data_IF_917510835958
#
_entry.id   IF_917510835958
#
_cell.length_a   1.000
_cell.length_b   1.000
_cell.length_c   1.000
_cell.angle_alpha   90.00
_cell.angle_beta   90.00
_cell.angle_gamma   90.00
#
_symmetry.space_group_name_H-M   'P 1'
#
loop_
_entity.id
_entity.type
_entity.pdbx_description
1 polymer ?
#
# COMPACT_ATOMS: atom_id res chain seq x y z
N UNK A 1 2.03 8.32 -8.29
CA UNK A 1 2.34 9.33 -7.41
C UNK A 1 2.25 9.30 -5.73
N UNK A 2 3.24 8.60 -5.21
CA UNK A 2 2.90 7.95 -3.51
C UNK A 2 2.61 9.65 -2.55
N UNK A 3 1.37 8.97 -2.11
CA UNK A 3 1.17 9.69 -0.40
C UNK A 3 -0.68 10.44 -1.17
N UNK A 4 -0.84 9.88 -2.28
CA UNK A 4 -2.10 10.84 -2.49
C UNK A 4 -3.12 9.77 -2.47
N UNK A 5 -4.50 10.63 -1.87
CA UNK A 5 -5.41 9.10 -2.08
C UNK A 5 -6.35 9.13 -3.20
N UNK A 6 -6.10 10.55 -3.88
CA UNK A 6 -6.74 10.58 -5.85
C UNK A 6 -5.70 11.27 -6.24
N UNK A 7 -6.07 11.80 -7.18
CA UNK A 7 -5.42 12.58 -8.63
C UNK A 7 -6.04 13.52 -9.37
N UNK A 8 -6.06 14.79 -9.04
CA UNK A 8 -7.04 15.89 -10.32
C UNK A 8 -6.21 15.82 -11.53
N UNK A 9 -6.28 15.81 -12.88
CA UNK A 9 -6.10 16.86 -13.85
C UNK A 9 -6.81 17.26 -14.92
N UNK A 10 -6.33 18.12 -15.41
CA UNK A 10 -6.90 19.22 -15.99
C UNK A 10 -6.88 19.45 -17.11
N UNK A 11 -7.82 18.72 -18.42
CA UNK A 11 -6.94 18.75 -19.82
C UNK A 11 -8.09 20.03 -20.66
N UNK A 12 -7.25 20.84 -21.28
CA UNK A 12 -7.77 21.59 -22.76
C UNK A 12 -7.89 21.17 -23.72
N UNK A 13 -8.71 21.04 -24.74
CA UNK A 13 -8.58 20.91 -26.26
C UNK A 13 -9.59 21.41 -26.84
N UNK A 14 -9.06 22.38 -27.68
CA UNK A 14 -9.30 24.05 -28.13
C UNK A 14 -9.95 24.56 -27.08
N UNK A 15 -11.10 24.79 -26.76
CA UNK A 15 -12.21 25.65 -25.79
C UNK A 15 -12.87 24.79 -24.59
N UNK A 16 -12.53 23.27 -25.01
CA UNK A 16 -13.06 22.73 -23.96
C UNK A 16 -12.09 22.40 -22.91
N UNK A 17 -12.99 22.59 -21.28
CA UNK A 17 -12.01 21.98 -20.08
C UNK A 17 -12.80 20.83 -19.39
N UNK A 18 -11.60 19.99 -19.30
CA UNK A 18 -12.31 18.61 -18.55
C UNK A 18 -11.35 18.28 -17.30
N UNK A 19 -11.94 18.42 -16.25
CA UNK A 19 -11.66 18.13 -15.57
C UNK A 19 -11.63 16.17 -15.10
N UNK A 20 -10.20 16.08 -14.51
CA UNK A 20 -10.63 14.33 -14.54
C UNK A 20 -9.96 13.79 -13.44
N UNK A 21 -10.85 12.99 -12.52
CA UNK A 21 -10.54 12.27 -11.49
C UNK A 21 -10.16 10.64 -11.31
N UNK A 22 -8.74 10.70 -10.77
CA UNK A 22 -8.05 9.49 -10.75
C UNK A 22 -8.28 9.45 -9.10
N UNK A 23 -8.53 7.84 -8.97
CA UNK A 23 -8.63 7.05 -7.74
C UNK A 23 -8.38 5.89 -7.59
N UNK A 24 -8.20 4.89 -6.67
CA UNK A 24 -7.75 3.69 -6.89
C UNK A 24 -8.72 2.26 -7.28
N UNK A 25 -9.92 2.85 -7.61
CA UNK A 25 -10.96 2.10 -7.94
C UNK A 25 -11.49 2.52 -9.68
N UNK A 26 -10.34 3.50 -10.06
CA UNK A 26 -10.86 4.32 -11.78
C UNK A 26 -10.81 5.71 -11.99
N UNK A 27 -11.74 6.37 -12.89
CA UNK A 27 -11.40 7.30 -13.45
C UNK A 27 -13.04 7.98 -13.37
N UNK A 28 -13.04 9.39 -13.36
CA UNK A 28 -14.18 10.25 -13.63
C UNK A 28 -13.84 11.46 -14.33
N UNK A 29 -14.44 11.85 -15.53
CA UNK A 29 -14.29 12.56 -16.10
C UNK A 29 -15.42 13.35 -16.07
N UNK A 30 -15.47 14.36 -15.63
CA UNK A 30 -16.55 15.73 -15.67
C UNK A 30 -17.01 16.06 -17.53
N UNK A 31 -18.11 16.82 -17.34
CA UNK A 31 -18.38 16.81 -19.03
C UNK A 31 -17.84 18.02 -19.49
N UNK A 32 -17.40 18.44 -20.78
CA UNK A 32 -16.56 19.42 -21.33
C UNK A 32 -17.69 20.54 -20.56
N UNK A 33 -16.45 22.01 -20.53
CA UNK A 33 -16.65 22.71 -20.26
C UNK A 33 -16.84 23.85 -21.24
N UNK A 34 -16.61 25.16 -21.90
CA UNK A 34 -16.39 25.72 -23.09
C UNK A 34 -15.87 26.84 -22.33
N UNK A 35 -14.53 27.33 -21.79
CA UNK A 35 -13.94 28.36 -21.23
C UNK A 35 -14.43 29.65 -21.58
N UNK A 36 -14.34 29.54 -22.89
CA UNK A 36 -14.80 31.19 -23.81
C UNK A 36 -16.34 31.52 -23.16
N UNK A 37 -17.07 30.57 -23.03
CA UNK A 37 -18.29 31.20 -22.26
C UNK A 37 -18.54 31.11 -21.23
N UNK A 38 -17.63 30.41 -20.43
CA UNK A 38 -17.35 30.76 -18.95
C UNK A 38 -16.42 30.52 -18.27
N UNK A 39 -15.42 31.72 -18.53
CA UNK A 39 -13.88 32.34 -18.10
C UNK A 39 -13.36 31.97 -16.69
N UNK A 40 -14.91 32.65 -15.92
CA UNK A 40 -14.83 31.87 -14.80
C UNK A 40 -14.31 30.76 -13.93
N UNK A 41 -15.04 29.22 -14.89
CA UNK A 41 -14.66 28.01 -14.58
C UNK A 41 -12.79 27.76 -14.60
N UNK A 42 -12.19 28.29 -15.55
CA UNK A 42 -10.50 28.37 -15.56
C UNK A 42 -9.89 28.77 -14.39
N UNK A 43 -10.64 30.32 -14.14
CA UNK A 43 -9.81 30.69 -12.83
C UNK A 43 -10.26 29.90 -11.55
N UNK A 44 -11.52 29.41 -11.64
CA UNK A 44 -12.13 28.63 -10.28
C UNK A 44 -10.76 27.40 -10.02
N UNK A 45 -10.46 26.53 -12.08
CA UNK A 45 -9.60 25.55 -11.83
C UNK A 45 -8.34 26.24 -11.13
N UNK A 46 -7.77 27.75 -11.87
CA UNK A 46 -6.67 27.64 -11.47
C UNK A 46 -5.84 28.14 -10.03
N UNK A 47 -7.27 28.43 -9.48
CA UNK A 47 -6.98 28.91 -7.91
C UNK A 47 -7.34 27.30 -7.15
N UNK A 48 -8.03 26.77 -7.36
CA UNK A 48 -8.13 25.27 -6.96
C UNK A 48 -6.41 24.64 -6.90
N UNK A 49 -5.68 25.11 -7.96
CA UNK A 49 -4.58 24.01 -8.11
C UNK A 49 -3.44 25.04 -7.48
N UNK A 50 -3.87 26.07 -7.63
CA UNK A 50 -2.98 26.86 -6.71
C UNK A 50 -2.64 27.21 -5.44
N UNK A 51 -3.84 27.41 -4.43
CA UNK A 51 -4.61 27.86 -3.01
C UNK A 51 -5.12 26.73 -2.39
N UNK A 52 -5.38 25.61 -3.42
CA UNK A 52 -6.29 24.44 -2.25
C UNK A 52 -5.60 23.97 -1.13
N UNK A 53 -6.35 23.58 -0.33
CA UNK A 53 -5.61 22.88 1.07
C UNK A 53 -5.17 21.57 0.41
N UNK A 54 -4.04 21.05 0.67
CA UNK A 54 -3.12 19.47 0.11
C UNK A 54 -4.61 18.47 0.49
N UNK A 55 -5.13 18.56 1.28
CA UNK A 55 -6.43 17.76 1.52
C UNK A 55 -7.32 17.45 0.12
N UNK A 56 -7.80 18.42 0.24
CA UNK A 56 -8.44 18.92 -1.21
C UNK A 56 -8.01 18.74 -2.23
N UNK A 57 -6.41 18.87 -2.83
CA UNK A 57 -6.27 18.22 -3.95
C UNK A 57 -5.23 16.49 -3.68
N UNK A 58 -6.13 16.00 -2.92
CA UNK A 58 -5.88 14.37 -2.46
C UNK A 58 -4.81 14.27 -2.05
N UNK A 59 -4.00 14.61 -1.15
CA UNK A 59 -2.78 14.80 -0.29
C UNK A 59 -3.44 13.68 0.85
N UNK A 60 -2.77 12.88 1.52
CA UNK A 60 -3.10 12.03 2.63
C UNK A 60 -2.98 12.97 3.93
N UNK A 61 -3.60 13.25 4.97
CA UNK A 61 -3.55 14.24 6.19
C UNK A 61 -2.96 13.88 6.96
N UNK A 62 -2.71 12.22 7.01
CA UNK A 62 -2.00 11.42 8.38
C UNK A 62 -0.76 11.02 7.53
N UNK A 63 -0.24 12.20 6.64
CA UNK A 63 1.35 11.36 6.47
C UNK A 63 1.80 13.04 5.65
N UNK A 64 3.36 13.23 5.84
CA UNK A 64 4.18 13.83 5.20
C UNK A 64 5.07 13.25 4.72
N UNK A 65 5.61 13.72 3.45
CA UNK A 65 7.00 13.31 3.17
C UNK A 65 8.06 14.85 3.27
N UNK A 66 9.22 15.19 3.24
CA UNK A 66 9.98 16.41 3.24
C UNK A 66 10.34 16.26 1.87
N UNK A 67 9.82 17.76 1.45
CA UNK A 67 10.71 18.32 0.12
C UNK A 67 12.17 18.12 0.26
N UNK A 68 12.96 19.04 -1.01
CA UNK A 68 14.24 19.45 -0.60
C UNK A 68 13.56 20.97 -0.01
N UNK A 69 12.85 22.02 0.11
CA UNK A 69 12.47 22.89 0.68
C UNK A 69 11.78 22.53 2.31
N UNK A 70 11.55 21.72 2.62
CA UNK A 70 11.35 21.46 3.84
C UNK A 70 11.88 21.99 4.63
N UNK A 71 11.80 23.04 5.68
CA UNK A 71 12.90 23.67 6.35
C UNK A 71 13.01 23.40 7.52
N UNK A 72 12.90 21.84 8.16
CA UNK A 72 12.81 20.96 9.03
C UNK A 72 11.95 21.68 10.39
N UNK A 73 10.63 21.64 10.39
CA UNK A 73 9.77 21.94 11.37
C UNK A 73 9.30 20.62 12.07
N UNK A 74 9.79 19.92 11.65
CA UNK A 74 9.30 18.70 12.43
C UNK A 74 10.21 18.46 13.48
N UNK A 75 9.67 18.96 15.20
CA UNK A 75 10.00 18.67 15.98
C UNK A 75 10.88 17.00 16.79
N UNK A 76 9.81 16.67 16.50
CA UNK A 76 9.62 15.15 16.90
C UNK A 76 10.02 14.16 16.05
N UNK A 77 10.73 14.25 14.38
CA UNK A 77 11.13 13.33 13.45
C UNK A 77 12.80 12.51 14.15
N UNK A 78 12.88 11.64 13.34
CA UNK A 78 14.56 10.60 13.86
C UNK A 78 15.54 11.28 12.91
N UNK A 79 16.48 11.36 13.40
CA UNK A 79 17.89 12.47 12.27
C UNK A 79 17.40 11.60 10.98
N UNK A 80 17.73 12.10 9.93
CA UNK A 80 17.22 11.93 8.28
C UNK A 80 15.91 11.24 8.00
N UNK A 81 15.15 11.19 8.85
CA UNK A 81 13.77 10.85 8.42
C UNK A 81 13.27 12.20 6.85
N UNK A 82 12.49 10.98 6.16
CA UNK A 82 12.18 11.59 5.12
C UNK A 82 10.75 11.69 5.06
N UNK A 83 9.92 11.75 6.54
CA UNK A 83 8.56 12.76 6.30
C UNK A 83 8.19 11.35 7.30
N UNK A 84 6.97 11.74 7.95
CA UNK A 84 5.79 11.26 8.82
C UNK A 84 4.97 10.71 8.70
N UNK A 85 4.21 9.44 9.63
CA UNK A 85 3.29 8.55 8.88
C UNK A 85 2.38 8.68 10.55
N UNK A 86 1.20 8.82 10.51
CA UNK A 86 0.50 8.92 12.11
C UNK A 86 0.00 7.49 12.09
N UNK A 87 0.14 6.61 13.36
CA UNK A 87 -0.37 5.41 13.77
C UNK A 87 -1.55 5.05 14.09
N UNK A 88 -2.11 4.67 14.26
CA UNK A 88 -3.33 4.01 14.83
C UNK A 88 -3.40 4.90 16.39
N UNK A 89 -2.69 4.97 17.09
CA UNK A 89 -2.65 5.71 18.32
C UNK A 89 -2.26 6.77 18.26
N UNK A 90 -2.36 7.71 16.80
CA UNK A 90 -2.10 9.32 16.48
C UNK A 90 -0.46 9.32 17.00
N UNK A 91 0.84 8.65 17.18
CA UNK A 91 1.71 8.42 17.47
C UNK A 91 2.50 9.38 15.89
N UNK A 92 3.46 9.86 15.85
CA UNK A 92 3.96 9.54 14.29
C UNK A 92 5.25 9.01 14.24
N UNK A 93 5.02 8.06 13.18
CA UNK A 93 6.31 7.34 12.74
C UNK A 93 7.26 8.07 12.13
N UNK A 94 8.57 7.87 12.26
CA UNK A 94 9.50 8.52 11.17
C UNK A 94 9.35 7.81 9.98
N UNK A 95 9.59 8.14 9.35
CA UNK A 95 9.58 7.68 7.54
C UNK A 95 11.36 7.73 7.67
N UNK A 96 12.04 6.52 7.36
CA UNK A 96 12.98 6.31 7.30
C UNK A 96 13.66 6.73 5.94
N UNK A 97 13.07 5.32 4.64
CA UNK A 97 13.30 4.70 3.55
C UNK A 97 11.78 4.66 2.91
N UNK A 98 11.36 4.69 1.40
CA UNK A 98 11.20 3.88 0.61
C UNK A 98 11.16 2.92 0.92
N UNK A 99 10.83 1.83 0.91
CA UNK A 99 11.58 -0.08 0.62
C UNK A 99 11.07 -0.85 -0.81
N UNK A 100 9.86 -0.16 -0.78
CA UNK A 100 9.07 -0.60 -2.16
C UNK A 100 7.94 -0.22 -2.44
N UNK A 101 7.46 -0.01 -4.12
CA UNK A 101 6.60 0.50 -4.19
C UNK A 101 5.67 0.14 -5.70
N UNK A 102 4.76 -0.58 -5.34
CA UNK A 102 3.57 -0.96 -6.61
C UNK A 102 3.80 0.37 -8.31
N UNK A 103 4.24 -0.70 -9.38
CA UNK A 103 4.24 0.23 -10.65
C UNK A 103 3.09 0.58 -11.40
N UNK A 104 1.84 -0.19 -10.73
CA UNK A 104 0.66 -0.08 -11.71
C UNK A 104 -0.20 1.43 -10.97
N UNK A 105 -1.17 1.83 -12.09
CA UNK A 105 -1.92 2.94 -11.92
C UNK A 105 -3.15 2.83 -10.82
N UNK A 106 -3.92 1.53 -12.02
CA UNK A 106 -5.20 0.41 -11.25
C UNK A 106 -4.98 -0.45 -10.51
N UNK A 107 -3.35 -0.71 -10.08
CA UNK A 107 -3.15 -1.64 -8.58
C UNK A 107 -3.89 -1.27 -7.04
N UNK A 108 -3.54 -2.03 -6.24
CA UNK A 108 -4.14 -1.63 -5.27
C UNK A 108 -2.51 -0.68 -4.43
N UNK A 109 -1.95 -0.19 -5.34
CA UNK A 109 -0.88 0.87 -5.10
C UNK A 109 -0.13 0.75 -3.90
N UNK A 110 0.13 -0.21 -3.45
CA UNK A 110 0.67 -0.24 -1.94
C UNK A 110 2.40 0.04 -2.65
N UNK A 111 2.67 0.15 -1.26
CA UNK A 111 3.90 1.08 -0.96
C UNK A 111 4.51 1.00 0.43
N UNK A 112 5.78 0.27 0.63
CA UNK A 112 6.41 -0.18 2.02
C UNK A 112 7.16 1.05 2.70
N UNK A 113 7.20 1.40 3.46
CA UNK A 113 7.89 2.34 4.06
C UNK A 113 8.67 1.68 5.43
N UNK A 114 10.07 1.70 5.57
CA UNK A 114 11.00 1.62 6.71
C UNK A 114 10.38 2.96 7.56
N UNK A 115 10.44 2.55 8.42
CA UNK A 115 9.64 3.44 9.74
C UNK A 115 10.31 2.93 10.82
N UNK A 116 10.11 4.28 11.50
CA UNK A 116 10.93 4.24 13.30
C UNK A 116 9.88 4.85 13.66
N UNK A 117 9.82 4.30 15.10
CA UNK A 117 9.54 5.24 16.74
C UNK A 117 10.09 6.37 16.82
N UNK A 118 9.93 6.72 17.88
CA UNK A 118 10.76 7.28 19.08
C UNK A 118 11.61 7.27 19.58
N UNK A 119 11.37 6.09 20.24
CA UNK A 119 12.63 5.21 20.66
C UNK A 119 13.38 4.70 19.95
N UNK A 120 13.35 4.51 18.86
CA UNK A 120 14.53 3.70 17.64
C UNK A 120 14.04 2.42 17.09
N UNK A 121 13.14 2.09 17.70
CA UNK A 121 12.36 0.70 17.33
C UNK A 121 11.96 0.85 15.48
N UNK A 122 12.37 -0.04 15.17
CA UNK A 122 12.23 0.01 13.11
C UNK A 122 11.33 -1.08 12.93
N UNK A 123 10.37 -0.89 11.90
CA UNK A 123 9.40 -1.57 11.67
C UNK A 123 9.05 -1.12 9.81
N UNK A 124 8.70 -2.11 9.14
CA UNK A 124 7.85 -2.21 8.15
C UNK A 124 6.56 -1.73 8.26
N UNK A 125 6.39 -0.37 7.29
CA UNK A 125 4.88 -0.18 6.99
C UNK A 125 4.20 -0.23 5.83
N UNK A 126 3.42 -0.95 5.46
CA UNK A 126 2.78 -1.29 4.40
C UNK A 126 1.40 -0.47 4.25
N UNK A 127 1.37 0.56 2.98
CA UNK A 127 0.05 1.53 3.16
C UNK A 127 -0.30 1.02 1.71
N UNK A 128 -1.50 0.72 2.01
CA UNK A 128 -2.20 -0.35 0.65
C UNK A 128 -3.82 0.11 0.66
N UNK A 129 -4.17 0.47 -0.72
CA UNK A 129 -5.35 0.07 -1.30
C UNK A 129 -6.68 -1.31 -1.37
N UNK A 130 -7.38 -1.71 -0.36
CA UNK A 130 -7.76 -3.18 -0.26
C UNK A 130 -9.07 -2.97 -1.00
N UNK A 131 -9.42 -3.76 -1.65
CA UNK A 131 -11.06 -3.95 -2.26
C UNK A 131 -11.73 -4.38 -1.04
N UNK A 132 -12.68 -4.12 -0.95
CA UNK A 132 -13.21 -4.00 0.38
C UNK A 132 -13.93 -5.76 0.83
N UNK A 133 -14.20 -6.28 0.06
CA UNK A 133 -14.12 -8.02 0.14
C UNK A 133 -12.99 -8.34 0.87
N UNK A 134 -11.93 -8.18 0.27
CA UNK A 134 -10.41 -8.51 1.07
C UNK A 134 -10.12 -7.50 1.90
N UNK A 135 -10.92 -6.81 2.48
CA UNK A 135 -10.10 -5.42 3.88
C UNK A 135 -9.35 -6.11 5.09
N UNK A 136 -9.48 -7.10 5.38
CA UNK A 136 -9.24 -7.99 6.68
C UNK A 136 -8.45 -9.21 6.17
N UNK A 137 -8.38 -9.88 4.98
CA UNK A 137 -7.84 -10.87 4.19
C UNK A 137 -6.51 -11.13 4.96
N UNK A 138 -5.70 -10.14 4.81
CA UNK A 138 -4.24 -10.68 4.93
C UNK A 138 -3.80 -10.25 6.62
N UNK A 139 -4.67 -9.32 7.04
CA UNK A 139 -4.99 -9.61 8.82
C UNK A 139 -5.36 -10.68 9.03
N UNK A 140 -6.11 -11.13 8.80
CA UNK A 140 -6.79 -12.36 9.55
C UNK A 140 -5.41 -13.56 9.01
N UNK A 141 -5.06 -14.02 7.63
CA UNK A 141 -3.68 -14.59 7.67
C UNK A 141 -2.59 -14.42 8.68
N UNK A 142 -1.94 -12.97 8.96
CA UNK A 142 -1.34 -12.83 9.21
C UNK A 142 -1.41 -13.59 10.74
N UNK A 143 -2.55 -13.03 11.44
CA UNK A 143 -3.16 -13.61 12.64
C UNK A 143 -2.78 -14.89 12.94
N UNK A 144 -3.31 -15.72 11.83
CA UNK A 144 -3.23 -17.13 12.13
C UNK A 144 -2.11 -17.98 11.74
N UNK A 145 -1.09 -17.12 11.21
CA UNK A 145 0.68 -17.67 10.90
C UNK A 145 1.51 -16.86 12.20
N UNK A 146 0.28 -16.26 13.51
CA UNK A 146 1.28 -15.39 14.26
C UNK A 146 2.11 -16.73 15.22
N UNK A 147 3.30 -16.55 15.11
CA UNK A 147 4.58 -17.36 16.04
C UNK A 147 5.10 -18.06 15.36
N UNK A 148 4.67 -18.17 14.10
CA UNK A 148 5.94 -19.16 12.83
C UNK A 148 6.96 -18.34 13.03
N UNK A 149 8.00 -19.35 12.93
CA UNK A 149 9.17 -19.08 12.92
C UNK A 149 9.73 -18.20 11.77
N UNK A 150 10.42 -17.34 11.24
CA UNK A 150 10.70 -16.44 9.73
C UNK A 150 9.37 -16.34 9.22
N UNK A 151 8.26 -16.13 9.63
CA UNK A 151 7.40 -15.18 9.27
C UNK A 151 7.19 -13.82 9.61
N UNK A 152 6.62 -12.82 8.85
CA UNK A 152 6.79 -11.45 9.77
C UNK A 152 5.60 -11.52 9.84
N UNK A 153 5.78 -10.77 11.23
CA UNK A 153 4.39 -10.28 12.59
C UNK A 153 4.23 -9.36 12.39
N UNK A 154 2.90 -8.78 12.68
CA UNK A 154 1.34 -8.21 12.45
C UNK A 154 1.71 -7.56 13.78
N UNK A 155 2.49 -6.29 13.68
CA UNK A 155 2.18 -5.40 15.30
C UNK A 155 0.92 -4.57 15.12
N UNK A 156 0.54 -3.68 14.23
CA UNK A 156 -0.75 -3.25 14.71
C UNK A 156 -1.45 -3.22 12.61
N UNK A 157 -2.39 -3.11 12.71
CA UNK A 157 -3.57 -2.68 11.38
C UNK A 157 -4.17 -1.49 11.50
N UNK A 158 -4.60 -0.82 10.84
CA UNK A 158 -5.91 0.85 10.91
C UNK A 158 -6.23 0.89 9.46
N UNK A 159 -7.06 1.78 9.27
CA UNK A 159 -8.06 2.11 8.55
C UNK A 159 -7.05 3.83 8.22
N UNK A 160 -6.99 4.01 7.39
CA UNK A 160 -6.30 5.68 7.44
C UNK A 160 -7.34 6.18 7.29
N UNK A 161 -7.62 7.68 7.98
CA UNK A 161 -8.89 8.01 8.42
C UNK A 161 -8.65 9.70 7.65
N UNK A 162 -9.97 9.76 6.98
CA UNK A 162 -10.35 11.18 6.66
C UNK A 162 -11.47 11.65 6.88
N UNK A 163 -11.13 13.19 7.59
CA UNK A 163 -12.37 13.77 8.12
C UNK A 163 -13.43 12.99 9.06
N UNK A 164 -12.42 12.06 9.84
CA UNK A 164 -13.07 11.00 10.95
C UNK A 164 -13.30 9.87 10.79
N UNK A 165 -13.52 9.44 9.16
CA UNK A 165 -14.04 8.65 9.10
C UNK A 165 -12.89 7.36 7.79
N UNK A 166 -13.20 6.10 8.13
CA UNK A 166 -12.34 5.07 6.88
C UNK A 166 -12.39 6.18 5.74
N UNK A 167 -11.04 6.32 4.99
CA UNK A 167 -10.52 6.51 3.77
C UNK A 167 -11.30 5.59 2.89
N UNK A 168 -11.66 5.77 1.60
CA UNK A 168 -12.45 4.91 0.93
C UNK A 168 -12.76 5.91 -0.35
N UNK A 169 -12.77 5.15 -2.07
CA UNK A 169 -12.61 5.39 -3.07
C UNK A 169 -14.17 5.94 -3.45
N UNK A 170 -15.33 5.48 -2.49
CA UNK A 170 -16.95 5.75 -2.67
C UNK A 170 -17.11 7.41 -2.48
N UNK A 171 -16.32 7.69 -1.40
CA UNK A 171 -16.61 9.57 -1.02
C UNK A 171 -17.51 10.13 -1.92
N UNK A 172 -15.89 10.54 -2.86
CA UNK A 172 -16.26 11.27 -4.07
C UNK A 172 -16.90 10.87 -5.00
N UNK A 173 -17.27 9.94 -4.84
CA UNK A 173 -17.93 9.14 -6.13
C UNK A 173 -19.51 9.14 -5.54
N UNK A 174 -20.19 9.18 -4.49
CA UNK A 174 -21.36 9.07 -3.57
C UNK A 174 -21.72 10.60 -4.08
N UNK A 175 -20.95 11.21 -3.41
CA UNK A 175 -21.37 13.03 -3.66
C UNK A 175 -21.83 13.49 -4.97
N UNK A 176 -21.26 12.63 -6.18
CA UNK A 176 -21.64 13.23 -7.79
C UNK A 176 -22.65 12.13 -8.11
N UNK A 177 -23.03 11.28 -7.95
CA UNK A 177 -24.15 10.54 -8.27
C UNK A 177 -23.61 8.95 -9.26
N UNK A 178 -22.38 8.86 -9.35
CA UNK A 178 -21.28 8.13 -10.22
C UNK A 178 -21.24 6.72 -9.56
N UNK A 179 -22.74 6.01 -10.05
CA UNK A 179 -23.13 4.85 -9.37
C UNK A 179 -22.58 3.74 -8.81
N UNK A 180 -22.34 2.80 -7.80
CA UNK A 180 -21.49 2.20 -7.79
C UNK A 180 -21.13 0.72 -8.95
N UNK A 181 -22.14 0.78 -9.20
CA UNK A 181 -22.19 -0.71 -10.31
C UNK A 181 -20.88 -0.44 -11.95
N UNK A 182 -19.82 -0.72 -11.50
CA UNK A 182 -18.58 -1.04 -12.56
C UNK A 182 -17.55 -0.83 -11.73
N UNK A 183 -17.18 -0.37 -10.24
CA UNK A 183 -16.26 0.12 -9.52
C UNK A 183 -16.06 -0.87 -8.21
N UNK A 184 -14.86 -1.30 -8.42
CA UNK A 184 -14.30 -1.84 -6.85
C UNK A 184 -14.31 -0.92 -5.68
N UNK A 185 -15.35 -0.57 -4.45
CA UNK A 185 -14.86 0.04 -3.92
C UNK A 185 -13.82 -0.44 -2.85
N UNK A 186 -12.91 0.52 -2.47
CA UNK A 186 -11.43 0.39 -1.96
C UNK A 186 -11.41 1.36 -0.49
N UNK A 187 -10.50 0.53 0.45
CA UNK A 187 -10.35 1.34 1.56
C UNK A 187 -8.55 1.48 1.63
N UNK A 188 -8.32 2.61 2.33
CA UNK A 188 -6.90 2.71 2.41
C UNK A 188 -6.38 2.19 3.78
N UNK A 189 -5.31 1.04 3.71
CA UNK A 189 -4.90 0.73 4.96
C UNK A 189 -3.74 0.81 4.97
N UNK A 190 -3.65 0.52 6.26
CA UNK A 190 -2.38 0.69 6.29
C UNK A 190 -1.91 -0.56 7.75
N UNK A 191 -0.92 -1.19 7.19
CA UNK A 191 -0.09 -2.66 8.45
C UNK A 191 1.56 -2.24 9.11
N UNK A 192 1.29 -2.61 9.96
CA UNK A 192 2.69 -2.09 10.46
C UNK A 192 3.28 -3.75 11.17
N UNK A 193 4.38 -3.60 10.75
CA UNK A 193 5.14 -5.48 10.25
C UNK A 193 6.90 -5.37 10.95
N UNK A 194 7.04 -6.21 11.44
CA UNK A 194 8.35 -6.34 11.92
C UNK A 194 8.71 -8.16 11.87
N UNK A 195 9.66 -8.50 11.13
CA UNK A 195 10.87 -7.46 11.44
C UNK A 195 11.04 -6.51 10.07
N UNK A 196 11.98 -5.59 10.15
CA UNK A 196 11.55 -4.73 8.63
C UNK A 196 13.10 -5.39 8.37
N UNK A 197 13.15 -6.10 6.96
CA UNK A 197 14.35 -6.04 6.09
C UNK A 197 14.70 -5.62 5.03
N UNK A 198 16.12 -6.45 4.66
CA UNK A 198 16.12 -5.80 3.04
C UNK A 198 15.72 -6.99 2.50
N UNK A 199 15.65 -6.59 1.01
CA UNK A 199 14.82 -7.69 0.14
C UNK A 199 16.55 -8.60 -0.03
N UNK A 200 15.89 -10.59 -0.56
CA UNK A 200 16.45 -11.16 -0.60
C UNK A 200 17.62 -11.33 -1.44
N UNK A 201 17.07 -10.99 -2.77
CA UNK A 201 18.18 -9.93 -3.36
C UNK A 201 19.39 -9.46 -3.34
N UNK A 202 19.53 -8.88 -1.88
CA UNK A 202 20.73 -8.00 -1.76
C UNK A 202 21.37 -9.03 -0.60
N UNK A 203 20.99 -10.13 -0.49
CA UNK A 203 22.31 -11.33 0.10
C UNK A 203 23.72 -11.07 0.07
N UNK A 204 24.88 -11.02 0.76
CA UNK A 204 25.72 -10.60 1.28
C UNK A 204 26.51 -11.87 0.92
N UNK A 205 26.21 -12.60 2.03
CA UNK A 205 27.07 -14.19 2.04
C UNK A 205 25.88 -15.54 0.92
N UNK A 206 26.37 -16.07 0.39
CA UNK A 206 26.10 -17.23 0.20
C UNK A 206 25.22 -18.07 1.03
N UNK A 207 25.50 -18.27 2.08
CA UNK A 207 25.36 -19.07 3.51
C UNK A 207 24.06 -18.27 4.31
N UNK A 208 23.84 -16.57 3.87
CA UNK A 208 22.16 -16.44 3.85
C UNK A 208 21.72 -16.71 3.23
N UNK A 209 21.64 -16.81 1.87
CA UNK A 209 21.01 -17.81 0.66
C UNK A 209 20.60 -18.51 1.71
N UNK A 210 21.18 -19.61 1.45
CA UNK A 210 21.34 -21.57 1.87
C UNK A 210 20.39 -21.01 3.39
N UNK A 211 20.55 -20.38 4.06
CA UNK A 211 19.51 -20.65 5.47
C UNK A 211 18.20 -20.21 5.02
N UNK A 212 18.07 -18.84 4.15
CA UNK A 212 16.78 -18.06 4.16
C UNK A 212 15.87 -19.61 3.43
N UNK A 213 16.54 -19.65 2.49
CA UNK A 213 16.05 -21.42 1.94
C UNK A 213 15.44 -22.01 3.24
N UNK A 214 16.15 -22.55 3.83
CA UNK A 214 15.95 -23.42 4.65
C UNK A 214 14.93 -23.33 6.17
N UNK A 215 15.04 -22.21 6.20
CA UNK A 215 13.81 -20.81 6.74
C UNK A 215 12.44 -20.84 6.35
N UNK A 216 12.24 -20.72 4.63
CA UNK A 216 11.37 -20.67 3.91
C UNK A 216 10.56 -22.05 4.04
N UNK A 217 11.41 -23.52 4.12
CA UNK A 217 11.23 -24.52 3.84
C UNK A 217 10.21 -25.17 4.68
N UNK A 218 10.86 -24.40 6.24
CA UNK A 218 10.34 -24.92 7.31
C UNK A 218 9.33 -24.17 8.06
N UNK A 219 9.25 -22.69 7.90
CA UNK A 219 8.14 -22.14 7.88
C UNK A 219 7.19 -22.53 7.30
N UNK A 220 7.15 -22.45 5.73
CA UNK A 220 6.22 -22.61 5.11
C UNK A 220 5.26 -24.10 5.40
N UNK A 221 6.12 -25.13 5.89
CA UNK A 221 5.60 -26.62 6.68
C UNK A 221 4.46 -26.24 7.49
N UNK A 222 5.21 -25.31 8.71
CA UNK A 222 4.12 -24.79 9.59
C UNK A 222 3.21 -23.62 9.48
N UNK A 223 3.14 -23.22 8.26
CA UNK A 223 1.99 -22.53 7.81
C UNK A 223 0.97 -23.72 6.89
N UNK A 224 1.41 -24.45 6.16
CA UNK A 224 0.64 -25.60 6.06
C UNK A 224 -0.08 -26.35 7.26
N UNK A 225 0.83 -26.65 8.42
CA UNK A 225 -0.07 -27.22 9.53
C UNK A 225 -1.25 -26.02 10.48
N UNK A 226 -1.23 -24.95 9.65
CA UNK A 226 -2.08 -24.01 10.03
C UNK A 226 -3.34 -23.67 8.96
N UNK A 227 -3.34 -24.70 8.37
CA UNK A 227 -4.44 -24.62 6.82
C UNK A 227 -4.00 -23.09 6.21
N UNK A 228 -2.84 -22.34 6.27
CA UNK A 228 -2.64 -21.45 5.76
C UNK A 228 -1.30 -22.03 3.87
N UNK A 229 -1.83 -21.41 3.19
CA UNK A 229 -0.73 -21.15 1.91
C UNK A 229 -0.39 -19.56 1.91
N UNK A 230 1.11 -19.54 1.68
CA UNK A 230 1.17 -18.37 0.76
C UNK A 230 0.85 -17.68 -0.57
N UNK A 231 0.74 -18.59 -1.50
CA UNK A 231 -0.35 -18.18 -2.50
C UNK A 231 0.65 -17.44 -3.72
N UNK A 232 2.11 -16.51 -3.40
CA UNK A 232 2.82 -16.40 -4.23
C UNK A 232 4.28 -16.29 -3.60
N UNK A 233 4.58 -17.43 -4.11
CA UNK A 233 6.08 -17.46 -3.89
C UNK A 233 6.84 -16.98 -4.73
N UNK A 234 7.76 -15.95 -4.69
CA UNK A 234 8.33 -14.65 -5.39
C UNK A 234 9.53 -14.28 -4.74
N UNK A 235 11.04 -14.39 -5.54
CA UNK A 235 11.99 -13.31 -4.44
C UNK A 235 11.64 -11.95 -3.76
N UNK A 236 10.78 -11.70 -4.38
CA UNK A 236 10.39 -10.26 -4.18
C UNK A 236 9.01 -10.74 -2.49
N UNK A 237 8.84 -11.43 -2.31
CA UNK A 237 8.06 -11.57 -1.18
C UNK A 237 9.05 -12.17 0.08
N UNK A 238 10.47 -12.24 -0.07
CA UNK A 238 11.05 -12.58 0.66
C UNK A 238 12.37 -11.54 1.50
N UNK A 239 12.43 -11.30 2.56
CA UNK A 239 13.49 -10.64 3.03
C UNK A 239 14.58 -11.17 3.94
N UNK A 240 15.76 -10.85 3.80
CA UNK A 240 16.69 -11.14 5.63
C UNK A 240 16.46 -9.66 6.35
N UNK A 241 16.37 -10.40 7.23
CA UNK A 241 16.69 -9.79 8.50
C UNK A 241 18.12 -10.25 9.64
N UNK A 242 18.90 -9.60 10.32
CA UNK A 242 19.56 -11.05 10.81
C UNK A 242 20.41 -11.85 10.54
N UNK A 243 20.44 -12.37 9.21
CA UNK A 243 21.02 -13.28 8.34
C UNK A 243 20.20 -14.39 8.29
N UNK A 244 18.62 -14.23 8.71
CA UNK A 244 17.69 -15.12 8.53
C UNK A 244 16.86 -14.29 7.33
N UNK A 245 16.23 -15.36 6.77
CA UNK A 245 14.86 -15.04 6.05
C UNK A 245 13.70 -15.53 6.26
N UNK A 246 12.69 -14.52 6.19
CA UNK A 246 11.40 -13.98 5.72
C UNK A 246 10.65 -14.19 4.93
N UNK A 247 9.34 -14.66 5.25
CA UNK A 247 7.97 -14.56 4.48
C UNK A 247 7.43 -13.02 4.63
N UNK A 248 7.00 -12.30 3.49
CA UNK A 248 6.03 -11.11 3.80
C UNK A 248 5.25 -11.22 2.94
N UNK A 249 4.23 -10.40 2.26
CA UNK A 249 3.13 -10.36 1.46
C UNK A 249 2.28 -11.52 1.53
N UNK A 250 1.36 -11.21 2.42
CA UNK A 250 0.45 -12.26 2.61
C UNK A 250 -1.21 -12.06 1.76
N UNK A 251 -1.41 -11.55 0.95
CA UNK A 251 -2.34 -10.39 0.19
C UNK A 251 -3.17 -11.30 -0.68
N UNK A 252 -1.99 -12.65 -1.20
CA UNK A 252 -2.49 -13.59 -2.12
C UNK A 252 -2.68 -15.15 -1.52
N UNK A 253 -2.24 -14.98 -0.15
CA UNK A 253 -2.18 -16.04 0.93
C UNK A 253 -3.60 -16.77 0.51
N UNK A 254 -3.89 -18.30 0.65
CA UNK A 254 -5.44 -18.84 0.92
C UNK A 254 -5.34 -19.92 2.35
N UNK A 255 -6.26 -19.70 2.81
CA UNK A 255 -7.16 -20.18 3.53
C UNK A 255 -7.43 -21.80 3.11
N UNK A 256 -6.85 -23.29 3.64
CA UNK A 256 -7.22 -24.20 2.95
C UNK A 256 -8.31 -24.88 3.99
N UNK A 257 -9.27 -25.53 3.13
CA UNK A 257 -9.96 -26.19 3.97
C UNK A 257 -9.73 -27.52 4.33
N UNK A 258 -9.89 -28.02 5.30
CA UNK A 258 -9.44 -29.44 6.18
C UNK A 258 -9.70 -30.51 4.98
N UNK A 259 -9.29 -31.31 5.19
CA UNK A 259 -8.84 -32.54 4.08
C UNK A 259 -8.79 -32.01 2.42
N UNK A 260 -8.80 -30.97 2.32
CA UNK A 260 -8.20 -30.44 0.68
C UNK A 260 -6.57 -30.72 0.22
N UNK A 261 -6.22 -31.71 -0.59
CA UNK A 261 -5.68 -32.55 -1.71
C UNK A 261 -5.13 -31.52 -1.96
N UNK A 262 -5.66 -30.51 -2.69
CA UNK A 262 -5.13 -29.47 -3.85
C UNK A 262 -5.62 -28.62 -4.02
N UNK A 263 -4.81 -27.70 -4.11
CA UNK A 263 -5.51 -25.87 -4.45
C UNK A 263 -5.38 -25.72 -5.69
N UNK A 264 -6.30 -25.07 -6.71
CA UNK A 264 -5.96 -25.11 -7.64
C UNK A 264 -4.54 -23.78 -8.29
N UNK A 265 -3.86 -23.81 -8.67
CA UNK A 265 -2.67 -22.92 -8.94
C UNK A 265 -3.07 -21.94 -9.93
N UNK A 266 -3.55 -20.46 -9.57
CA UNK A 266 -3.57 -19.81 -10.74
C UNK A 266 -2.36 -18.74 -11.05
N UNK A 267 -0.98 -19.56 -10.94
CA UNK A 267 0.48 -19.29 -11.17
C UNK A 267 0.63 -19.52 -12.96
N UNK A 268 1.49 -18.97 -13.31
CA UNK A 268 1.94 -18.23 -14.41
C UNK A 268 3.19 -19.38 -14.97
N UNK A 269 2.47 -20.62 -15.08
CA UNK A 269 3.47 -21.51 -15.12
C UNK A 269 2.78 -22.59 -16.46
N UNK A 270 2.38 -22.01 -17.54
CA UNK A 270 1.88 -22.89 -18.92
C UNK A 270 3.12 -23.95 -19.02
N UNK A 271 2.78 -25.09 -18.87
CA UNK A 271 3.23 -26.51 -19.24
C UNK A 271 4.60 -25.99 -19.64
N UNK A 272 5.97 -26.28 -19.12
CA UNK A 272 7.12 -27.05 -19.87
C UNK A 272 6.70 -28.66 -20.07
N UNK A 273 5.97 -28.63 -20.81
CA UNK A 273 6.15 -30.02 -22.26
C UNK A 273 7.88 -30.19 -22.42
N UNK A 274 8.50 -31.27 -21.43
CA UNK A 274 9.77 -31.84 -22.45
C UNK A 274 8.87 -32.77 -23.11
N UNK A 275 9.69 -32.38 -24.41
CA UNK A 275 10.19 -33.97 -25.74
C UNK A 275 11.26 -33.91 -25.68
#
# INVERSE_FOLDING_TARGET
QPWRRFVLIFTIANNMLRLHYFDRSGLIISRPTNILKNPVRLLEVLNTLTLAHPNNLGYDPTMHMCDPTCKGSHADLRENAVGWIESHDKSHLSIMSVLWRSQGFFSRGTICYRVQTSDGTEYALKDCWVAEDKKNHEVTVLKMVEGIPNVVKLVADWDVLYDGESDCTYRIRASHGVCASGFIRRFHRRLLLTPCGEPLVLYSLKLELLRAFHNFVTAHELMLGRHVLHGDLSPNNFIIHDGQGYFIDFDHARIIAEGAVSVPSEGTVKDLQLS
#
